data_IF_051124650844
#
_entry.id   IF_051124650844
#
_cell.length_a   1.000
_cell.length_b   1.000
_cell.length_c   1.000
_cell.angle_alpha   90.00
_cell.angle_beta   90.00
_cell.angle_gamma   90.00
#
_symmetry.space_group_name_H-M   'P 1'
#
loop_
_entity.id
_entity.type
_entity.pdbx_description
1 polymer ?
#
# COMPACT_ATOMS: atom_id res chain seq x y z
N UNK A 1 -60.80 -37.07 -2.59
CA UNK A 1 -59.31 -37.93 -2.54
C UNK A 1 -58.22 -36.68 -2.21
N UNK A 2 -57.50 -36.47 -1.38
CA UNK A 2 -56.80 -35.15 -0.84
C UNK A 2 -55.70 -35.93 -1.22
N UNK A 3 -54.82 -35.05 -1.70
CA UNK A 3 -52.63 -35.34 -1.98
C UNK A 3 -52.40 -34.01 -1.31
N UNK A 4 -52.27 -34.20 0.34
CA UNK A 4 -51.56 -33.53 1.44
C UNK A 4 -50.22 -33.73 0.37
N UNK A 5 -49.58 -32.18 0.23
CA UNK A 5 -48.06 -31.92 -0.42
C UNK A 5 -47.74 -32.07 1.26
N UNK A 6 -46.66 -32.78 1.73
CA UNK A 6 -45.46 -32.47 2.69
C UNK A 6 -44.51 -31.23 2.12
N UNK A 7 -44.99 -30.32 3.15
CA UNK A 7 -43.90 -29.25 3.53
C UNK A 7 -42.62 -29.83 3.91
N UNK A 8 -41.78 -30.47 3.25
CA UNK A 8 -40.48 -30.38 3.76
C UNK A 8 -39.82 -28.98 4.47
N UNK A 9 -39.91 -28.85 5.79
CA UNK A 9 -39.62 -27.95 6.74
C UNK A 9 -38.29 -28.14 6.74
N UNK A 10 -37.04 -27.03 6.12
CA UNK A 10 -35.57 -27.38 6.42
C UNK A 10 -35.38 -27.02 7.79
N UNK A 11 -34.76 -28.02 8.20
CA UNK A 11 -34.21 -27.95 9.16
C UNK A 11 -33.15 -26.22 9.67
N UNK A 12 -33.56 -25.80 10.69
CA UNK A 12 -32.67 -24.67 10.97
C UNK A 12 -30.79 -24.96 10.58
N UNK A 13 -30.34 -24.00 9.80
CA UNK A 13 -29.05 -24.11 9.62
C UNK A 13 -28.26 -23.89 10.82
N UNK A 14 -27.77 -25.08 11.22
CA UNK A 14 -26.93 -24.87 12.52
C UNK A 14 -26.25 -23.77 12.92
N UNK A 15 -26.33 -23.21 14.38
CA UNK A 15 -25.91 -22.15 14.83
C UNK A 15 -23.78 -22.68 14.90
N UNK A 16 -23.56 -21.99 13.90
CA UNK A 16 -21.87 -21.71 13.95
C UNK A 16 -21.62 -21.17 14.84
N UNK A 17 -20.94 -21.47 15.84
CA UNK A 17 -20.50 -20.79 17.04
C UNK A 17 -20.03 -19.36 16.72
N UNK A 18 -20.79 -18.00 16.79
CA UNK A 18 -20.56 -16.74 16.50
C UNK A 18 -19.39 -16.66 17.37
N UNK A 19 -17.72 -16.52 16.72
CA UNK A 19 -16.56 -16.16 16.89
C UNK A 19 -16.68 -14.72 17.36
N UNK A 20 -17.06 -14.07 18.46
CA UNK A 20 -16.74 -13.20 18.66
C UNK A 20 -15.53 -12.00 19.09
N UNK A 21 -14.27 -12.32 18.96
CA UNK A 21 -13.05 -11.80 18.74
C UNK A 21 -12.44 -12.97 18.14
N UNK A 22 -11.05 -12.05 18.17
CA UNK A 22 -9.29 -12.78 18.14
C UNK A 22 -9.55 -13.75 19.18
N UNK A 23 -8.76 -14.47 18.88
CA UNK A 23 -7.57 -15.48 20.32
C UNK A 23 -6.52 -14.69 20.29
N UNK A 24 -5.41 -14.96 21.06
CA UNK A 24 -4.60 -13.99 21.55
C UNK A 24 -3.59 -14.29 20.87
N UNK A 25 -3.30 -15.44 20.00
CA UNK A 25 -2.66 -15.66 18.93
C UNK A 25 -2.75 -14.60 18.12
N UNK A 26 -3.57 -14.82 17.11
CA UNK A 26 -4.42 -14.15 16.04
C UNK A 26 -4.53 -12.46 16.54
N UNK A 27 -4.47 -11.70 17.77
CA UNK A 27 -4.18 -10.82 17.89
C UNK A 27 -3.33 -10.18 17.76
N UNK A 28 -1.97 -10.89 18.33
CA UNK A 28 -0.62 -10.93 18.13
C UNK A 28 -0.17 -11.13 16.56
N UNK A 29 -0.33 -12.19 15.76
CA UNK A 29 0.00 -11.93 14.31
C UNK A 29 -0.55 -10.88 13.39
N UNK A 30 -1.82 -10.70 13.72
CA UNK A 30 -2.79 -9.07 12.85
C UNK A 30 -1.73 -8.06 13.61
N UNK A 31 -1.27 -7.96 14.83
CA UNK A 31 0.04 -6.67 15.10
C UNK A 31 1.47 -6.86 14.48
N UNK A 32 1.73 -8.46 14.51
CA UNK A 32 3.10 -8.40 13.81
C UNK A 32 3.27 -8.18 12.02
N UNK A 33 1.78 -8.72 11.33
CA UNK A 33 1.70 -8.08 10.45
C UNK A 33 1.30 -7.02 9.53
N UNK A 34 0.46 -6.14 11.00
CA UNK A 34 0.59 -4.71 10.47
C UNK A 34 2.09 -4.22 10.64
N UNK A 35 2.54 -4.64 11.48
CA UNK A 35 4.04 -3.90 11.88
C UNK A 35 5.17 -4.02 10.76
N UNK A 36 4.80 -5.19 10.21
CA UNK A 36 5.89 -6.24 8.89
C UNK A 36 5.20 -4.98 7.71
N UNK A 37 4.21 -4.61 7.27
CA UNK A 37 3.26 -3.98 6.50
C UNK A 37 4.05 -2.30 6.90
N UNK A 38 4.01 -1.74 7.91
CA UNK A 38 4.75 -0.49 8.73
C UNK A 38 5.86 -0.47 7.77
N UNK A 39 6.84 -1.24 7.96
CA UNK A 39 8.32 -1.12 7.52
C UNK A 39 8.28 -0.67 5.78
N UNK A 40 7.61 -1.48 5.26
CA UNK A 40 7.55 -1.64 3.81
C UNK A 40 6.61 -0.62 3.13
N UNK A 41 5.34 0.23 3.89
CA UNK A 41 5.12 0.91 3.32
C UNK A 41 6.10 2.25 3.62
N UNK A 42 6.15 2.50 5.06
CA UNK A 42 7.54 3.65 5.16
C UNK A 42 8.58 3.58 4.21
N UNK A 43 9.26 2.47 3.98
CA UNK A 43 10.24 2.45 3.16
C UNK A 43 9.84 3.02 1.52
N UNK A 44 8.32 2.74 1.09
CA UNK A 44 7.99 3.21 -0.02
C UNK A 44 7.56 4.59 0.27
N UNK A 45 7.29 4.95 1.27
CA UNK A 45 6.61 6.19 1.00
C UNK A 45 7.65 7.17 1.76
N UNK A 46 8.71 7.14 2.27
CA UNK A 46 9.59 7.94 2.56
C UNK A 46 10.89 8.46 1.37
N UNK A 47 10.42 7.77 0.02
CA UNK A 47 11.48 8.14 -0.83
C UNK A 47 10.73 9.70 -1.40
N UNK A 48 9.88 9.69 -1.47
CA UNK A 48 8.78 10.98 -2.23
C UNK A 48 9.51 12.25 -0.74
N UNK A 49 8.88 12.60 0.17
CA UNK A 49 9.06 13.59 1.04
C UNK A 49 11.27 13.64 1.45
N UNK A 50 11.89 12.78 0.75
CA UNK A 50 13.09 12.67 0.97
C UNK A 50 13.71 13.34 -0.23
N UNK A 51 12.62 13.42 -1.21
CA UNK A 51 13.67 14.39 -2.40
C UNK A 51 14.40 15.53 -2.71
N UNK A 52 13.52 16.70 -1.67
CA UNK A 52 14.48 17.77 -1.77
C UNK A 52 15.70 17.29 -0.82
N UNK A 53 16.20 16.51 -0.34
CA UNK A 53 17.07 16.30 0.50
C UNK A 53 18.16 15.53 -0.02
N UNK A 54 17.59 14.58 -1.03
CA UNK A 54 18.57 13.66 -1.46
C UNK A 54 18.74 13.99 -2.90
N UNK A 55 18.15 14.42 -3.92
CA UNK A 55 18.40 15.22 -4.94
C UNK A 55 19.78 16.07 -5.24
N UNK A 56 19.76 17.16 -3.82
CA UNK A 56 21.25 17.59 -4.39
C UNK A 56 22.08 16.84 -3.31
N UNK A 57 22.24 15.88 -2.44
CA UNK A 57 23.08 14.74 -1.70
C UNK A 57 23.74 14.45 -2.35
N UNK A 58 23.38 13.63 -3.80
CA UNK A 58 23.74 12.96 -4.85
C UNK A 58 24.13 13.53 -5.56
N UNK A 59 23.99 14.78 -6.09
CA UNK A 59 23.77 15.65 -7.03
C UNK A 59 23.23 14.58 -8.41
N UNK A 60 22.14 14.21 -8.25
CA UNK A 60 20.93 14.07 -9.22
C UNK A 60 20.14 14.70 -9.44
N UNK A 61 19.80 14.62 -10.59
CA UNK A 61 18.56 15.21 -11.09
C UNK A 61 16.64 14.81 -10.73
N UNK A 62 15.91 15.30 -11.09
CA UNK A 62 14.45 15.10 -10.88
C UNK A 62 14.11 13.82 -11.85
N UNK A 63 14.76 14.01 -13.27
CA UNK A 63 14.46 12.70 -13.80
C UNK A 63 15.28 11.26 -13.71
N UNK A 64 16.42 11.43 -12.98
CA UNK A 64 17.39 10.36 -11.99
C UNK A 64 16.28 9.85 -10.60
N UNK A 65 15.66 10.78 -9.85
CA UNK A 65 14.80 10.87 -8.77
C UNK A 65 13.94 9.42 -9.01
N UNK A 66 12.96 10.14 -9.94
CA UNK A 66 11.53 9.59 -10.68
C UNK A 66 12.34 8.36 -11.11
N UNK A 67 13.41 7.87 -11.98
CA UNK A 67 13.69 6.93 -11.94
C UNK A 67 13.98 5.46 -10.45
N UNK A 68 14.58 6.17 -9.63
CA UNK A 68 14.71 5.46 -8.39
C UNK A 68 13.35 5.18 -7.71
N UNK A 69 12.57 5.87 -8.16
CA UNK A 69 11.09 5.96 -7.12
C UNK A 69 10.39 4.76 -8.39
N UNK A 70 10.52 5.04 -9.49
CA UNK A 70 9.87 4.28 -10.85
C UNK A 70 10.19 2.51 -10.66
N UNK A 71 11.85 2.37 -10.35
CA UNK A 71 12.24 1.08 -9.72
C UNK A 71 11.55 0.28 -9.17
N UNK A 72 10.94 0.67 -8.31
CA UNK A 72 10.88 -0.29 -7.08
C UNK A 72 9.22 -0.03 -7.10
N UNK A 73 8.92 0.78 -7.77
CA UNK A 73 7.16 0.39 -7.96
C UNK A 73 7.21 -0.48 -9.54
N UNK A 74 8.18 -0.57 -10.66
CA UNK A 74 8.45 -1.70 -11.59
C UNK A 74 8.68 -3.25 -10.93
N UNK A 75 9.65 -3.04 -10.46
CA UNK A 75 9.89 -4.66 -9.50
C UNK A 75 9.06 -4.80 -9.00
N UNK A 76 8.57 -4.31 -7.86
CA UNK A 76 7.23 -4.79 -7.20
C UNK A 76 5.85 -4.99 -7.79
N UNK A 77 5.57 -4.79 -8.85
CA UNK A 77 4.74 -4.55 -9.83
C UNK A 77 5.03 -6.42 -10.90
N UNK A 78 6.40 -6.26 -11.04
CA UNK A 78 6.61 -7.97 -11.64
C UNK A 78 6.72 -8.70 -10.78
N UNK A 79 7.59 -8.46 -9.32
CA UNK A 79 7.45 -9.50 -9.04
C UNK A 79 6.15 -10.46 -7.97
N UNK A 80 5.19 -9.15 -7.36
CA UNK A 80 4.06 -9.59 -7.22
C UNK A 80 2.97 -10.82 -8.15
N UNK A 81 3.44 -10.37 -9.59
CA UNK A 81 2.71 -11.14 -10.44
C UNK A 81 3.22 -12.28 -10.68
N UNK A 82 4.85 -12.48 -10.77
CA UNK A 82 6.03 -13.89 -10.50
C UNK A 82 5.20 -14.64 -9.21
N UNK A 83 5.34 -14.01 -8.29
CA UNK A 83 4.91 -14.70 -7.43
C UNK A 83 3.52 -15.40 -6.69
N UNK A 84 3.04 -14.72 -7.49
CA UNK A 84 1.00 -15.36 -7.52
C UNK A 84 1.44 -16.80 -8.32
N UNK A 85 2.28 -17.32 -8.95
CA UNK A 85 2.65 -18.52 -9.59
C UNK A 85 3.33 -19.64 -8.50
N UNK A 86 4.16 -19.02 -7.29
CA UNK A 86 4.86 -19.88 -6.98
C UNK A 86 4.34 -19.96 -5.06
N UNK A 87 3.88 -18.92 -4.79
CA UNK A 87 3.74 -18.45 -3.43
C UNK A 87 2.96 -19.18 -2.70
N UNK A 88 2.08 -19.91 -3.42
CA UNK A 88 0.90 -21.29 -2.92
C UNK A 88 1.69 -22.45 -2.72
N UNK A 89 2.81 -22.67 -3.03
CA UNK A 89 3.95 -23.96 -2.92
C UNK A 89 4.57 -23.86 -1.49
N UNK A 90 4.77 -22.60 -0.48
CA UNK A 90 5.58 -22.76 0.08
C UNK A 90 4.72 -22.16 1.39
N UNK A 91 5.53 -22.94 2.86
CA UNK A 91 5.20 -22.21 4.19
C UNK A 91 5.29 -20.98 4.09
N UNK A 92 3.93 -20.39 4.32
CA UNK A 92 3.53 -18.68 4.59
C UNK A 92 4.62 -18.21 5.84
N UNK A 93 4.53 -18.58 6.13
CA UNK A 93 6.19 -18.32 7.45
C UNK A 93 7.61 -17.68 6.99
N UNK A 94 8.03 -19.01 6.38
CA UNK A 94 9.84 -19.02 5.60
C UNK A 94 9.65 -18.64 4.31
N UNK A 95 8.18 -18.07 3.66
CA UNK A 95 8.12 -17.17 2.41
C UNK A 95 7.70 -15.96 3.14
N UNK A 96 7.32 -15.71 4.28
CA UNK A 96 7.34 -14.50 4.81
C UNK A 96 8.79 -13.25 5.16
N UNK A 97 9.50 -14.90 5.41
CA UNK A 97 10.75 -14.32 6.07
C UNK A 97 11.65 -14.36 5.20
N UNK A 98 12.12 -14.85 4.23
CA UNK A 98 12.68 -14.89 2.72
C UNK A 98 12.67 -13.43 2.13
N UNK A 99 11.53 -13.24 1.80
CA UNK A 99 11.05 -11.84 0.96
C UNK A 99 11.06 -10.70 1.94
N UNK A 100 11.33 -10.63 3.46
CA UNK A 100 11.38 -9.57 4.23
C UNK A 100 12.78 -9.68 4.84
N UNK A 101 14.07 -10.55 4.51
CA UNK A 101 15.58 -10.58 4.35
C UNK A 101 16.15 -9.99 3.53
N UNK A 102 15.42 -10.32 2.24
CA UNK A 102 15.53 -9.43 0.57
C UNK A 102 14.98 -8.35 0.68
N UNK A 103 14.30 -7.82 1.18
CA UNK A 103 13.69 -6.49 1.56
C UNK A 103 14.61 -5.71 2.06
N UNK A 104 14.77 -6.06 3.21
CA UNK A 104 15.88 -5.69 4.16
C UNK A 104 17.39 -5.58 4.03
N UNK A 105 17.51 -6.50 2.77
CA UNK A 105 18.99 -5.96 2.38
C UNK A 105 19.35 -5.17 1.43
N UNK A 106 17.84 -4.94 0.44
CA UNK A 106 17.74 -4.17 -0.23
C UNK A 106 17.85 -2.56 -0.17
N UNK A 107 17.33 -2.43 1.24
CA UNK A 107 17.28 -0.93 2.08
C UNK A 107 18.30 -0.97 2.88
N UNK A 108 19.43 -2.33 3.02
CA UNK A 108 20.91 -1.92 3.63
C UNK A 108 21.09 -0.95 2.45
N UNK A 109 21.45 -1.59 0.95
CA UNK A 109 21.94 -0.65 0.10
C UNK A 109 21.03 0.50 -0.45
N UNK A 110 20.23 0.89 -0.33
CA UNK A 110 19.74 2.45 0.25
C UNK A 110 20.23 3.19 1.43
N UNK A 111 20.51 2.13 2.08
CA UNK A 111 21.52 3.28 3.85
C UNK A 111 22.36 3.61 3.59
N UNK A 112 23.13 2.76 2.51
CA UNK A 112 24.84 2.65 2.52
C UNK A 112 25.52 3.66 0.50
N UNK A 113 23.75 3.66 0.22
CA UNK A 113 24.20 4.51 -1.27
C UNK A 113 25.53 5.99 -1.18
N UNK A 114 25.95 6.02 -2.38
CA UNK A 114 26.53 6.59 -1.88
C UNK A 114 26.47 7.89 -3.33
N UNK A 115 25.64 6.91 -4.35
CA UNK A 115 25.73 7.73 -5.35
C UNK A 115 24.71 6.91 -6.18
N UNK A 116 23.72 7.47 -7.53
CA UNK A 116 22.80 6.95 -7.99
C UNK A 116 22.58 5.65 -8.29
N UNK A 117 23.54 5.08 -8.36
CA UNK A 117 23.28 4.01 -8.99
C UNK A 117 23.10 2.96 -7.90
N UNK A 118 24.12 3.13 -6.61
CA UNK A 118 23.96 2.38 -5.60
C UNK A 118 22.46 2.40 -5.11
N UNK A 119 21.77 3.33 -5.22
CA UNK A 119 20.48 3.92 -4.49
C UNK A 119 19.76 2.91 -5.83
N UNK A 120 19.76 3.28 -6.52
CA UNK A 120 18.77 2.69 -7.65
C UNK A 120 18.81 1.04 -7.71
N UNK A 121 19.92 0.46 -7.58
CA UNK A 121 20.30 -1.21 -7.13
C UNK A 121 19.10 -1.06 -5.71
N UNK A 122 19.47 -0.65 -4.79
CA UNK A 122 19.28 -0.89 -3.76
C UNK A 122 16.90 -0.74 -3.97
N UNK A 123 16.75 0.18 -4.96
CA UNK A 123 15.17 0.13 -4.75
C UNK A 123 14.68 -0.62 -6.03
N UNK A 124 15.47 -1.51 -6.98
CA UNK A 124 14.83 -2.88 -7.36
C UNK A 124 15.12 -3.60 -6.58
N UNK A 125 16.17 -3.90 -5.92
CA UNK A 125 16.14 -5.06 -4.49
C UNK A 125 15.29 -4.59 -3.88
N UNK A 126 14.85 -3.76 -2.72
CA UNK A 126 13.25 -3.52 -2.13
C UNK A 126 12.20 -3.64 -2.45
N UNK A 127 11.86 -3.32 -4.36
CA UNK A 127 10.73 -3.45 -4.90
C UNK A 127 10.58 -5.11 -5.05
N UNK A 128 11.56 -5.46 -5.64
CA UNK A 128 11.32 -7.15 -6.01
C UNK A 128 10.88 -7.87 -4.95
N UNK A 129 11.88 -7.73 -3.58
CA UNK A 129 11.10 -8.46 -1.97
C UNK A 129 10.00 -7.64 -1.75
N UNK A 130 9.99 -6.56 -1.51
CA UNK A 130 8.48 -5.41 -0.85
C UNK A 130 7.44 -6.06 -1.73
N UNK A 131 7.30 -6.07 -2.92
CA UNK A 131 6.04 -6.54 -3.52
C UNK A 131 5.24 -7.62 -3.57
N UNK A 132 6.06 -8.93 -3.08
CA UNK A 132 5.34 -10.13 -2.95
C UNK A 132 5.03 -10.08 -1.05
N UNK A 133 5.55 -9.21 -0.39
CA UNK A 133 5.17 -9.19 1.40
C UNK A 133 3.44 -8.98 1.26
N UNK A 134 3.50 -8.16 0.78
CA UNK A 134 1.95 -7.71 0.91
C UNK A 134 0.88 -8.76 0.45
N UNK A 135 0.91 -9.50 -0.67
CA UNK A 135 0.41 -10.57 -1.14
C UNK A 135 0.44 -11.76 -0.02
N UNK A 136 1.77 -12.46 0.88
CA UNK A 136 1.66 -13.00 1.94
C UNK A 136 0.99 -12.67 2.89
N UNK A 137 1.20 -11.40 3.37
CA UNK A 137 0.76 -11.03 4.61
C UNK A 137 -1.18 -11.03 3.75
N UNK A 138 -1.20 -10.77 3.07
CA UNK A 138 -3.04 -11.08 2.89
C UNK A 138 -3.29 -12.66 2.72
N UNK A 139 -2.27 -13.54 2.64
CA UNK A 139 -2.26 -14.93 1.84
C UNK A 139 -2.50 -15.39 3.90
N UNK A 140 -1.50 -14.93 4.68
CA UNK A 140 -1.42 -15.36 5.82
C UNK A 140 -3.13 -14.82 6.64
N UNK A 141 -3.61 -13.73 6.60
CA UNK A 141 -4.62 -13.56 7.12
C UNK A 141 -6.05 -14.79 6.98
N UNK A 142 -6.20 -14.77 5.65
CA UNK A 142 -6.86 -15.58 4.88
C UNK A 142 -6.90 -17.02 5.59
N UNK A 143 -5.62 -17.52 5.36
CA UNK A 143 -5.27 -18.49 5.91
C UNK A 143 -5.42 -18.94 7.48
N UNK A 144 -5.42 -18.10 8.24
CA UNK A 144 -5.46 -18.44 9.98
C UNK A 144 -6.58 -17.26 10.31
N UNK A 145 -7.33 -16.44 10.08
CA UNK A 145 -8.61 -15.86 10.78
C UNK A 145 -10.08 -16.08 9.41
N UNK A 146 -10.92 -16.84 10.38
CA UNK A 146 -12.13 -17.03 10.49
C UNK A 146 -12.70 -15.74 9.68
N UNK A 147 -13.61 -16.08 8.64
CA UNK A 147 -13.86 -15.11 7.34
C UNK A 147 -14.81 -14.28 8.16
N UNK A 148 -16.17 -14.61 9.24
CA UNK A 148 -16.13 -13.11 10.01
C UNK A 148 -15.30 -12.20 10.63
N UNK A 149 -14.69 -12.16 10.72
CA UNK A 149 -13.13 -11.42 11.34
C UNK A 149 -12.29 -11.04 10.69
N UNK A 150 -11.83 -11.80 8.94
CA UNK A 150 -10.95 -10.60 8.37
C UNK A 150 -11.19 -9.40 7.68
N UNK A 151 -12.77 -9.14 7.56
CA UNK A 151 -12.41 -7.30 7.41
C UNK A 151 -12.45 -6.47 8.55
N UNK A 152 -12.43 -7.08 10.03
CA UNK A 152 -11.52 -6.36 11.92
C UNK A 152 -9.98 -6.59 11.08
N UNK A 153 -9.59 -7.81 10.80
CA UNK A 153 -8.07 -8.08 11.17
C UNK A 153 -7.34 -6.71 9.55
N UNK A 154 -8.07 -6.55 7.97
CA UNK A 154 -8.11 -5.61 7.00
C UNK A 154 -7.83 -4.71 7.64
N UNK A 155 -8.49 -4.17 8.22
CA UNK A 155 -9.04 -2.88 9.11
C UNK A 155 -7.78 -2.61 9.97
N UNK A 156 -7.20 -3.14 10.69
CA UNK A 156 -6.15 -2.91 11.32
C UNK A 156 -4.72 -3.32 10.37
N UNK A 157 -4.75 -4.26 9.31
CA UNK A 157 -3.34 -3.71 8.54
C UNK A 157 -3.71 -2.89 7.95
N UNK A 158 -4.55 -1.93 7.80
CA UNK A 158 -4.58 -0.54 6.74
C UNK A 158 -4.31 0.47 8.17
N UNK A 159 -4.34 0.56 9.06
CA UNK A 159 -3.78 1.55 10.30
C UNK A 159 -2.20 1.39 9.95
N UNK A 160 -1.27 0.23 9.51
CA UNK A 160 -0.17 0.48 9.06
C UNK A 160 0.36 1.96 8.09
N UNK A 161 -0.52 1.70 7.34
CA UNK A 161 -0.52 3.14 6.10
C UNK A 161 -0.53 4.45 6.82
N UNK A 162 -1.56 4.48 7.55
CA UNK A 162 -2.02 6.29 8.47
C UNK A 162 -0.43 5.85 9.46
N UNK A 163 -0.16 4.95 10.06
CA UNK A 163 0.67 4.99 10.82
C UNK A 163 1.89 5.28 10.34
N UNK A 164 2.54 5.13 9.08
CA UNK A 164 3.64 5.36 8.75
C UNK A 164 3.53 6.99 7.89
N UNK A 165 2.37 7.31 7.51
CA UNK A 165 2.33 8.84 7.19
C UNK A 165 2.54 9.95 8.31
N UNK A 166 1.94 9.37 9.70
CA UNK A 166 1.71 10.22 10.56
C UNK A 166 3.05 10.29 11.17
N UNK A 167 3.63 8.90 11.58
CA UNK A 167 4.64 8.76 12.47
C UNK A 167 5.65 8.41 11.75
N UNK A 168 5.75 7.79 10.85
CA UNK A 168 6.86 6.99 9.91
C UNK A 168 7.49 8.23 9.03
N UNK A 169 6.94 9.14 8.74
CA UNK A 169 7.32 9.82 7.48
C UNK A 169 7.99 11.00 7.95
N UNK A 170 7.30 11.97 8.97
CA UNK A 170 7.67 12.93 9.92
C UNK A 170 8.59 12.59 10.68
N UNK A 171 9.30 11.18 11.47
CA UNK A 171 10.44 11.26 12.22
C UNK A 171 11.40 10.99 11.10
N UNK A 172 11.47 10.31 9.76
CA UNK A 172 12.37 10.01 8.90
C UNK A 172 12.51 11.42 8.30
N UNK A 173 12.32 12.57 8.23
CA UNK A 173 12.49 13.31 7.45
C UNK A 173 12.99 14.34 8.85
N UNK A 174 13.01 14.06 10.33
CA UNK A 174 13.77 14.74 11.59
C UNK A 174 14.54 14.57 11.52
N UNK A 175 15.06 12.58 11.15
CA UNK A 175 16.14 12.35 11.41
C UNK A 175 16.66 12.80 9.93
N UNK A 176 16.74 12.93 9.07
CA UNK A 176 17.24 13.03 7.39
C UNK A 176 17.82 14.60 7.66
N UNK A 177 16.76 15.65 8.69
CA UNK A 177 17.33 17.02 8.73
C UNK A 177 18.30 17.21 9.91
N UNK A 178 18.55 16.33 10.59
CA UNK A 178 19.21 16.50 12.35
C UNK A 178 20.62 15.65 12.04
N UNK A 179 20.34 14.53 11.03
CA UNK A 179 21.92 13.97 10.60
C UNK A 179 22.21 13.96 8.91
N UNK A 180 21.32 12.50 8.77
CA UNK A 180 21.57 12.94 7.16
C UNK A 180 20.70 11.50 6.56
N UNK A 181 19.73 11.60 5.40
CA UNK A 181 18.94 10.83 4.85
C UNK A 181 19.36 9.29 5.07
N UNK A 182 20.84 8.92 5.05
CA UNK A 182 20.92 7.45 4.95
C UNK A 182 20.34 6.83 6.36
N UNK A 183 20.33 7.82 7.42
CA UNK A 183 19.87 7.09 8.80
C UNK A 183 18.03 7.07 8.26
N UNK A 184 16.98 7.18 7.72
CA UNK A 184 16.00 6.93 7.61
C UNK A 184 15.71 5.38 7.20
N UNK A 185 16.79 5.03 6.29
CA UNK A 185 16.92 3.49 5.68
C UNK A 185 17.46 2.82 6.65
N UNK A 186 18.45 3.46 7.78
CA UNK A 186 19.07 2.36 8.75
C UNK A 186 17.96 2.28 9.87
N UNK A 187 17.56 3.43 9.90
CA UNK A 187 16.33 3.55 10.96
C UNK A 187 14.75 1.95 10.54
N UNK A 188 14.74 1.98 9.01
CA UNK A 188 13.67 1.01 8.53
C UNK A 188 14.51 -0.59 8.46
N UNK A 189 16.18 -0.36 8.31
CA UNK A 189 16.89 -1.44 8.43
C UNK A 189 16.48 -2.57 10.21
N UNK A 190 16.40 -1.13 11.22
CA UNK A 190 16.70 -1.59 13.00
C UNK A 190 15.16 -2.31 12.41
N UNK A 191 14.05 -1.34 12.02
CA UNK A 191 12.44 -1.79 12.37
C UNK A 191 12.70 -3.49 11.39
N UNK A 192 13.05 -3.53 10.61
CA UNK A 192 12.76 -4.36 10.07
C UNK A 192 13.47 -5.93 10.53
N UNK A 193 14.77 -5.93 11.16
CA UNK A 193 15.27 -6.60 11.96
C UNK A 193 14.31 -6.97 13.12
N UNK A 194 13.41 -6.21 14.03
CA UNK A 194 12.97 -6.86 14.66
C UNK A 194 12.09 -7.36 14.59
N UNK A 195 10.91 -7.11 12.94
CA UNK A 195 10.09 -8.02 12.56
C UNK A 195 10.29 -9.49 11.92
N UNK A 196 11.77 -9.27 11.27
CA UNK A 196 12.11 -10.40 11.37
C UNK A 196 12.43 -11.17 12.08
N UNK A 197 12.78 -11.07 13.28
CA UNK A 197 13.42 -11.43 14.24
C UNK A 197 11.86 -11.97 15.24
N UNK A 198 11.23 -11.32 15.36
CA UNK A 198 9.70 -11.86 15.91
C UNK A 198 8.57 -12.49 14.95
N UNK A 199 8.63 -12.28 14.02
CA UNK A 199 8.71 -13.04 12.79
C UNK A 199 8.97 -15.24 12.89
N UNK A 200 10.66 -14.78 12.56
CA UNK A 200 11.24 -16.45 12.91
C UNK A 200 11.31 -16.95 14.00
N UNK A 201 10.92 -15.80 15.24
CA UNK A 201 10.83 -16.60 16.87
C UNK A 201 9.00 -17.01 17.37
N UNK A 202 8.75 -16.02 17.02
CA UNK A 202 7.07 -16.15 17.89
C UNK A 202 5.80 -16.73 16.95
N UNK A 203 6.31 -16.60 15.55
CA UNK A 203 4.97 -16.68 14.66
C UNK A 203 5.24 -18.45 14.08
N UNK A 204 4.31 -19.02 14.20
CA UNK A 204 4.08 -20.73 13.89
C UNK A 204 4.39 -20.59 12.94
N UNK A 205 4.70 -21.97 12.36
CA UNK A 205 4.16 -22.19 10.52
C UNK A 205 2.99 -22.52 9.78
N UNK A 206 2.99 -21.58 8.47
CA UNK A 206 1.34 -21.57 7.88
C UNK A 206 1.52 -22.93 6.97
N UNK A 207 1.27 -23.97 7.11
CA UNK A 207 1.17 -24.89 5.53
C UNK A 207 -0.22 -25.56 5.66
N UNK A 208 -1.38 -25.07 6.17
CA UNK A 208 -2.26 -25.57 5.99
C UNK A 208 -3.17 -25.76 4.99
N UNK A 209 -3.04 -25.10 3.82
CA UNK A 209 -3.17 -24.59 2.67
C UNK A 209 -2.45 -26.02 1.89
N UNK A 210 -0.93 -26.09 1.99
CA UNK A 210 -0.49 -27.17 1.06
C UNK A 210 -1.33 -28.83 1.39
N UNK A 211 -1.92 -29.00 2.28
CA UNK A 211 -2.87 -30.27 1.93
C UNK A 211 -3.93 -29.97 1.04
N UNK A 212 -4.29 -28.70 0.35
CA UNK A 212 -5.73 -28.21 -0.04
C UNK A 212 -5.34 -28.04 -1.87
N UNK A 213 -3.69 -28.27 -1.88
CA UNK A 213 -3.52 -28.22 -3.94
C UNK A 213 -4.62 -28.99 -4.36
N UNK A 214 -4.88 -28.28 -5.47
CA UNK A 214 -5.44 -29.11 -6.47
C UNK A 214 -5.14 -28.21 -8.12
N UNK A 215 -4.52 -29.28 -8.41
CA UNK A 215 -3.41 -28.67 -10.15
C UNK A 215 -3.78 -27.74 -10.95
N UNK A 216 -4.29 -26.91 -10.16
CA UNK A 216 -4.67 -25.41 -11.25
C UNK A 216 -3.49 -24.38 -11.36
N UNK A 217 -3.04 -24.57 -12.57
CA UNK A 217 -2.07 -23.67 -13.07
C UNK A 217 -2.54 -22.14 -13.23
N UNK A 218 -2.08 -21.50 -11.79
CA UNK A 218 -2.11 -19.88 -11.09
C UNK A 218 -2.11 -19.05 -11.86
N UNK A 219 -1.19 -19.03 -13.06
CA UNK A 219 -0.72 -18.12 -14.18
C UNK A 219 -1.48 -17.98 -15.30
N UNK A 220 -2.33 -19.50 -15.34
CA UNK A 220 -3.30 -19.36 -16.31
C UNK A 220 -4.97 -18.63 -16.13
N UNK A 221 -4.78 -18.70 -14.53
CA UNK A 221 -5.98 -17.97 -13.61
C UNK A 221 -5.72 -16.76 -14.08
N UNK A 222 -4.59 -16.35 -13.71
CA UNK A 222 -4.23 -14.40 -13.85
C UNK A 222 -4.48 -14.18 -15.57
N UNK A 223 -3.53 -14.88 -16.46
CA UNK A 223 -4.01 -14.62 -17.92
C UNK A 223 -5.15 -14.57 -18.62
N UNK A 224 -6.41 -15.55 -17.90
CA UNK A 224 -7.72 -15.48 -17.63
C UNK A 224 -8.01 -14.28 -17.16
N UNK A 225 -7.83 -13.62 -16.16
CA UNK A 225 -8.70 -12.62 -15.81
C UNK A 225 -7.87 -11.38 -16.34
N UNK A 226 -6.77 -11.22 -16.50
CA UNK A 226 -6.46 -10.05 -17.57
C UNK A 226 -7.23 -9.86 -18.76
N UNK A 227 -7.47 -11.46 -19.31
CA UNK A 227 -7.92 -11.32 -20.73
C UNK A 227 -9.98 -10.93 -20.86
N UNK A 228 -10.31 -11.06 -19.64
CA UNK A 228 -11.61 -10.88 -19.21
C UNK A 228 -11.69 -9.08 -19.90
N UNK A 229 -13.03 -8.99 -20.86
CA UNK A 229 -13.48 -7.87 -20.98
C UNK A 229 -13.64 -6.70 -19.94
N UNK A 230 -14.79 -7.79 -19.16
CA UNK A 230 -15.10 -6.72 -17.75
C UNK A 230 -14.48 -6.10 -17.36
N UNK A 231 -12.83 -6.71 -16.63
CA UNK A 231 -12.04 -6.08 -16.36
C UNK A 231 -11.44 -5.06 -16.82
N UNK A 232 -11.15 -5.14 -18.26
CA UNK A 232 -10.41 -4.11 -18.98
C UNK A 232 -10.51 -3.00 -18.21
N UNK A 233 -11.54 -1.98 -18.32
CA UNK A 233 -12.19 -0.83 -17.59
C UNK A 233 -12.18 -0.20 -16.49
N UNK A 234 -11.56 -1.35 -15.55
CA UNK A 234 -11.48 -1.31 -14.36
C UNK A 234 -9.77 -1.20 -13.95
N UNK A 235 -8.78 -1.66 -14.82
CA UNK A 235 -7.78 -1.91 -15.31
C UNK A 235 -6.95 -0.37 -15.76
N UNK A 236 -7.70 -0.20 -16.60
CA UNK A 236 -7.90 1.08 -17.35
C UNK A 236 -7.74 2.25 -16.39
N UNK A 237 -9.02 2.21 -15.30
CA UNK A 237 -9.15 3.04 -14.07
C UNK A 237 -8.10 2.93 -13.68
N UNK A 238 -7.82 2.00 -12.82
CA UNK A 238 -6.60 1.76 -11.90
C UNK A 238 -5.46 2.30 -12.42
N UNK A 239 -5.21 2.16 -13.56
CA UNK A 239 -4.05 2.44 -14.02
C UNK A 239 -3.68 3.88 -13.90
N UNK A 240 -4.96 4.48 -14.51
CA UNK A 240 -5.26 6.08 -14.51
C UNK A 240 -4.63 7.01 -13.37
N UNK A 241 -5.25 6.39 -12.31
CA UNK A 241 -5.59 6.79 -11.09
C UNK A 241 -3.99 6.95 -10.22
N UNK A 242 -3.38 5.60 -11.02
CA UNK A 242 -2.22 5.33 -10.25
C UNK A 242 -1.43 6.28 -10.81
N UNK A 243 -1.51 6.31 -12.19
CA UNK A 243 -0.33 7.44 -12.56
C UNK A 243 -0.69 8.77 -12.61
N UNK A 244 -1.81 9.38 -12.62
CA UNK A 244 -1.84 10.12 -12.34
C UNK A 244 -1.44 11.15 -11.00
N UNK A 245 -1.47 9.76 -10.03
CA UNK A 245 -1.65 10.26 -8.52
C UNK A 245 0.42 10.20 -8.32
N UNK A 246 1.12 9.36 -9.30
CA UNK A 246 2.30 9.67 -8.67
C UNK A 246 3.57 10.32 -9.65
N UNK A 247 2.37 10.76 -11.10
CA UNK A 247 3.03 11.79 -11.61
C UNK A 247 3.49 13.05 -10.80
N UNK A 248 2.93 13.58 -9.32
CA UNK A 248 3.15 15.07 -8.60
C UNK A 248 3.19 14.47 -7.53
N UNK A 249 3.30 13.09 -6.64
CA UNK A 249 3.35 12.57 -5.15
C UNK A 249 5.37 12.71 -5.03
N UNK A 250 6.11 12.21 -6.06
CA UNK A 250 7.17 12.07 -5.86
C UNK A 250 8.08 13.18 -5.36
N UNK A 251 7.61 14.50 -6.52
CA UNK A 251 8.52 15.50 -6.43
C UNK A 251 7.84 16.47 -5.90
N UNK A 252 6.89 16.41 -4.45
CA UNK A 252 5.91 16.82 -3.82
C UNK A 252 7.20 17.67 -2.86
N UNK A 253 7.74 16.69 -2.35
CA UNK A 253 8.76 18.00 -1.20
C UNK A 253 9.88 18.65 -1.93
N UNK A 254 10.28 18.38 -3.07
CA UNK A 254 11.57 19.52 -4.10
C UNK A 254 10.26 20.58 -3.78
N UNK A 255 9.30 20.31 -4.54
CA UNK A 255 8.45 21.79 -5.11
C UNK A 255 8.25 22.59 -4.50
N UNK A 256 8.05 21.84 -2.92
CA UNK A 256 7.52 22.69 -1.95
C UNK A 256 8.69 23.31 -1.44
N UNK A 257 9.70 22.79 -1.32
CA UNK A 257 10.85 23.70 -0.89
C UNK A 257 11.88 24.88 -2.08
N UNK A 258 11.82 24.40 -3.44
CA UNK A 258 12.38 24.93 -4.35
C UNK A 258 10.80 26.02 -4.82
N UNK A 259 9.72 25.72 -5.15
CA UNK A 259 8.78 26.57 -5.65
C UNK A 259 8.25 27.28 -4.83
N UNK A 260 7.56 26.57 -3.53
CA UNK A 260 6.94 27.45 -2.43
C UNK A 260 7.40 28.02 -1.59
N UNK A 261 9.30 27.90 -1.90
CA UNK A 261 10.11 28.65 -0.99
C UNK A 261 10.13 28.03 0.50
N UNK A 262 9.24 27.06 0.74
CA UNK A 262 9.28 26.30 2.05
C UNK A 262 10.35 25.76 2.50
N UNK A 263 11.17 26.28 3.98
CA UNK A 263 12.48 25.80 4.28
C UNK A 263 12.36 24.39 4.80
N UNK A 264 13.13 23.63 4.16
CA UNK A 264 12.97 22.21 4.42
C UNK A 264 13.31 21.55 5.87
N UNK A 265 13.39 22.52 6.98
CA UNK A 265 13.34 22.36 8.09
C UNK A 265 11.70 21.83 8.39
N UNK A 266 10.73 22.82 7.70
CA UNK A 266 9.50 22.40 7.72
C UNK A 266 8.63 21.47 7.47
N UNK A 267 9.32 21.07 6.44
CA UNK A 267 8.66 19.73 5.78
C UNK A 267 7.92 18.65 6.46
N UNK A 268 8.80 18.32 7.97
CA UNK A 268 7.73 17.22 8.86
C UNK A 268 6.61 17.74 9.10
N UNK A 269 6.48 18.67 9.54
CA UNK A 269 5.48 19.67 10.29
C UNK A 269 4.23 19.49 9.09
N UNK A 270 4.26 19.80 8.00
CA UNK A 270 3.44 19.71 6.51
C UNK A 270 2.85 18.17 6.72
N UNK A 271 4.15 17.44 6.38
CA UNK A 271 3.68 15.77 6.37
C UNK A 271 3.22 15.47 7.64
N UNK A 272 3.32 15.56 9.15
CA UNK A 272 2.80 15.40 10.11
C UNK A 272 1.49 16.24 10.29
N UNK A 273 0.78 17.35 9.62
CA UNK A 273 -0.47 17.68 9.78
C UNK A 273 -1.67 17.00 8.75
N UNK A 274 -1.09 16.79 7.80
CA UNK A 274 -1.42 16.22 6.48
C UNK A 274 -1.80 14.70 7.17
N UNK A 275 -0.79 13.98 7.81
CA UNK A 275 -1.02 12.47 8.31
C UNK A 275 -2.08 12.65 9.06
N UNK A 276 -2.22 13.28 10.17
CA UNK A 276 -3.25 13.55 11.32
C UNK A 276 -4.40 13.96 10.63
N UNK A 277 -4.68 14.95 9.62
CA UNK A 277 -5.99 14.87 8.96
C UNK A 277 -6.26 13.46 8.31
N UNK A 278 -5.29 12.81 7.14
CA UNK A 278 -5.28 11.83 7.13
C UNK A 278 -6.42 10.56 7.73
N UNK A 279 -6.34 10.74 8.89
CA UNK A 279 -7.16 9.53 9.79
C UNK A 279 -8.41 10.23 9.87
N UNK A 280 -8.72 11.24 10.19
CA UNK A 280 -9.97 12.01 10.25
C UNK A 280 -10.81 11.90 8.79
N UNK A 281 -10.06 12.26 8.02
CA UNK A 281 -10.41 12.30 6.15
C UNK A 281 -11.21 11.03 5.82
N UNK A 282 -10.41 9.73 6.05
CA UNK A 282 -10.53 8.34 5.66
C UNK A 282 -12.18 7.99 6.41
N UNK A 283 -12.19 8.31 7.49
CA UNK A 283 -13.42 7.32 7.83
C UNK A 283 -15.27 8.63 7.45
N UNK A 284 -14.58 9.87 7.58
CA UNK A 284 -15.04 11.10 6.20
C UNK A 284 -15.71 10.35 5.31
N UNK A 285 -14.83 10.57 4.74
CA UNK A 285 -14.90 10.15 3.23
C UNK A 285 -15.71 8.73 3.02
N UNK A 286 -15.40 8.03 3.91
CA UNK A 286 -15.97 6.84 3.93
C UNK A 286 -17.56 6.72 4.23
N UNK A 287 -17.91 7.24 5.47
CA UNK A 287 -19.58 8.17 5.45
C UNK A 287 -20.38 8.33 4.67
N UNK A 288 -19.37 9.60 3.94
CA UNK A 288 -20.29 10.42 2.81
C UNK A 288 -20.10 9.63 1.31
N UNK A 289 -19.60 8.55 1.19
CA UNK A 289 -19.72 7.52 0.45
C UNK A 289 -20.80 6.75 0.45
N UNK A 290 -21.29 6.04 1.66
CA UNK A 290 -21.69 5.65 1.72
C UNK A 290 -23.29 6.28 1.74
N UNK A 291 -23.42 7.40 2.05
CA UNK A 291 -24.31 8.49 2.40
C UNK A 291 -25.03 9.14 1.24
N UNK A 292 -24.03 9.33 0.03
CA UNK A 292 -24.13 10.41 -1.10
C UNK A 292 -24.23 9.48 -2.38
N UNK A 293 -23.36 8.09 -2.39
CA UNK A 293 -23.07 7.03 -3.35
C UNK A 293 -21.73 7.13 -3.54
N UNK A 294 -21.10 6.28 -3.90
CA UNK A 294 -19.61 6.05 -4.57
C UNK A 294 -19.24 6.59 -5.78
N UNK A 295 -19.97 6.35 -6.38
CA UNK A 295 -19.81 7.47 -7.88
C UNK A 295 -19.75 9.26 -7.81
N UNK A 296 -20.72 9.69 -7.06
CA UNK A 296 -20.95 10.84 -6.75
C UNK A 296 -19.48 11.29 -6.12
N UNK A 297 -19.66 10.65 -5.08
CA UNK A 297 -18.24 11.07 -3.98
C UNK A 297 -16.68 10.97 -5.13
N UNK A 298 -16.44 10.15 -5.75
CA UNK A 298 -15.49 9.81 -6.65
C UNK A 298 -15.52 11.20 -7.17
N UNK A 299 -16.61 11.26 -8.38
CA UNK A 299 -16.22 12.65 -9.15
C UNK A 299 -15.95 13.79 -8.46
N UNK A 300 -16.49 13.95 -7.39
CA UNK A 300 -16.52 15.07 -6.65
C UNK A 300 -14.99 15.01 -5.98
N UNK A 301 -14.45 14.05 -5.68
CA UNK A 301 -12.96 13.84 -5.24
C UNK A 301 -12.04 14.08 -6.70
N UNK A 302 -12.51 13.53 -7.39
CA UNK A 302 -11.73 13.93 -9.41
C UNK A 302 -11.59 15.68 -9.73
N UNK A 303 -12.42 16.07 -9.19
CA UNK A 303 -12.73 17.32 -9.48
C UNK A 303 -12.04 18.46 -8.37
N UNK A 304 -11.81 18.04 -7.16
CA UNK A 304 -10.97 18.76 -6.69
C UNK A 304 -9.87 18.26 -6.62
N UNK A 305 -9.62 17.18 -6.86
CA UNK A 305 -8.13 17.13 -7.07
C UNK A 305 -7.37 17.99 -8.09
N UNK A 306 -8.42 17.44 -9.21
CA UNK A 306 -7.73 18.25 -10.59
C UNK A 306 -7.71 20.04 -9.86
N UNK A 307 -8.67 20.28 -9.52
CA UNK A 307 -8.75 21.91 -9.22
C UNK A 307 -7.56 22.01 -7.99
N UNK A 308 -6.99 21.67 -7.03
CA UNK A 308 -5.71 21.32 -6.13
C UNK A 308 -4.75 21.40 -6.80
N UNK A 309 -4.38 20.30 -8.04
CA UNK A 309 -3.20 20.04 -8.30
C UNK A 309 -2.78 21.66 -9.46
N UNK A 310 -3.96 21.88 -9.99
CA UNK A 310 -3.79 23.30 -10.72
C UNK A 310 -3.48 24.28 -10.14
N UNK A 311 -4.23 24.34 -9.05
CA UNK A 311 -3.45 25.84 -7.68
C UNK A 311 -2.05 25.62 -7.40
N UNK A 312 -1.70 24.06 -6.80
CA UNK A 312 -0.59 23.63 -6.21
C UNK A 312 0.75 23.95 -7.32
N UNK A 313 0.12 23.88 -8.77
CA UNK A 313 1.28 23.71 -9.64
C UNK A 313 1.71 24.86 -9.91
N UNK A 314 0.76 26.26 -9.53
CA UNK A 314 0.64 27.27 -10.00
C UNK A 314 0.93 28.22 -8.90
N UNK A 315 0.92 27.81 -8.04
CA UNK A 315 1.55 28.43 -6.51
C UNK A 315 2.96 28.71 -6.64
N UNK A 316 3.42 30.25 -5.88
CA UNK A 316 4.61 30.75 -6.14
C UNK A 316 5.01 30.70 -4.62
N UNK A 317 5.96 31.45 -4.27
CA UNK A 317 6.36 31.79 -2.48
C UNK A 317 5.16 31.84 -1.59
N UNK A 318 5.01 31.65 -0.72
CA UNK A 318 3.70 31.00 0.10
C UNK A 318 3.90 30.84 1.58
N UNK A 319 3.15 31.34 2.46
CA UNK A 319 3.64 30.99 3.79
C UNK A 319 3.20 29.52 4.13
N UNK A 320 4.18 29.15 5.26
CA UNK A 320 3.94 27.40 6.18
C UNK A 320 2.17 26.80 5.97
N UNK A 321 1.86 28.31 6.58
CA UNK A 321 0.24 28.28 6.57
C UNK A 321 -0.83 27.88 5.43
N UNK A 322 -0.31 28.79 4.15
CA UNK A 322 -0.94 28.34 2.43
C UNK A 322 -0.08 26.83 2.80
N UNK A 323 1.10 26.68 2.51
CA UNK A 323 1.30 25.24 2.25
C UNK A 323 0.62 24.00 2.59
N UNK A 324 0.37 24.04 3.76
CA UNK A 324 -0.21 23.05 5.16
C UNK A 324 -2.00 23.28 4.47
N UNK A 325 -2.55 24.24 4.19
CA UNK A 325 -4.08 24.20 3.87
C UNK A 325 -4.12 23.78 2.61
N UNK A 326 -2.89 24.05 1.57
CA UNK A 326 -3.09 23.41 -0.01
C UNK A 326 -2.72 22.47 0.52
N UNK A 327 -1.87 21.62 0.64
CA UNK A 327 -1.84 19.68 0.90
C UNK A 327 -2.68 19.38 1.80
N UNK A 328 -3.49 19.94 2.51
CA UNK A 328 -4.05 19.51 3.45
C UNK A 328 -6.01 19.18 2.26
N UNK A 329 -6.02 20.13 1.66
CA UNK A 329 -7.21 20.24 1.00
C UNK A 329 -6.95 19.40 -0.74
N UNK A 330 -5.61 18.83 -0.78
CA UNK A 330 -5.12 18.04 -2.14
C UNK A 330 -5.65 16.85 -1.49
N UNK A 331 -5.04 16.27 -0.41
CA UNK A 331 -5.58 15.25 0.51
C UNK A 331 -6.83 14.44 0.71
N UNK A 332 -7.80 15.97 0.86
CA UNK A 332 -9.21 15.83 0.60
C UNK A 332 -9.53 15.04 -0.97
N UNK A 333 -8.88 15.57 -1.50
CA UNK A 333 -9.36 14.99 -2.73
C UNK A 333 -9.04 13.84 -3.72
N UNK A 334 -7.67 13.18 -2.59
CA UNK A 334 -7.13 11.65 -3.30
C UNK A 334 -7.98 11.04 -2.18
N UNK A 335 -8.54 11.26 -1.13
CA UNK A 335 -9.42 10.06 -0.27
C UNK A 335 -10.57 10.06 -0.86
N UNK A 336 -10.88 11.25 -1.05
CA UNK A 336 -12.36 11.25 -2.21
C UNK A 336 -12.47 10.34 -3.26
N UNK A 337 -11.63 10.27 -3.98
CA UNK A 337 -10.96 9.45 -5.07
C UNK A 337 -10.79 8.00 -4.61
N UNK A 338 -9.84 7.66 -3.88
CA UNK A 338 -9.41 6.81 -3.66
C UNK A 338 -10.12 5.36 -3.34
N UNK A 339 -10.90 5.63 -2.17
CA UNK A 339 -11.90 5.28 -1.28
C UNK A 339 -12.75 4.56 -2.05
N UNK A 340 -13.71 5.67 -2.54
CA UNK A 340 -14.82 4.85 -3.38
C UNK A 340 -14.59 3.91 -4.60
N UNK A 341 -13.04 4.44 -5.26
CA UNK A 341 -12.58 4.07 -6.04
C UNK A 341 -12.65 2.38 -5.57
N UNK A 342 -11.67 2.50 -4.77
CA UNK A 342 -11.80 0.74 -4.45
C UNK A 342 -13.13 0.18 -3.70
N UNK A 343 -14.00 0.86 -3.44
CA UNK A 343 -15.38 0.12 -2.94
C UNK A 343 -15.94 -0.40 -4.09
N UNK A 344 -15.78 0.57 -5.46
CA UNK A 344 -16.34 0.25 -6.57
C UNK A 344 -15.93 -0.97 -7.67
N UNK A 345 -14.30 -0.77 -7.37
CA UNK A 345 -13.23 -2.00 -7.94
C UNK A 345 -13.42 -3.23 -7.38
N UNK A 346 -13.89 -3.42 -5.71
CA UNK A 346 -14.13 -4.46 -5.44
C UNK A 346 -15.54 -5.03 -5.41
N UNK A 347 -16.59 -4.80 -6.38
CA UNK A 347 -17.49 -4.70 -6.24
C UNK A 347 -17.64 -5.81 -7.66
N UNK A 348 -17.11 -5.60 -9.11
CA UNK A 348 -16.51 -6.00 -9.75
C UNK A 348 -16.58 -7.24 -10.47
N UNK A 349 -15.59 -7.98 -9.76
CA UNK A 349 -15.15 -9.90 -9.40
C UNK A 349 -16.00 -10.47 -9.10
N UNK A 350 -16.50 -11.27 -9.69
CA UNK A 350 -17.21 -12.54 -9.15
C UNK A 350 -16.48 -13.19 -7.27
N UNK A 351 -17.36 -13.96 -6.54
CA UNK A 351 -16.49 -14.11 -6.01
C UNK A 351 -15.46 -15.55 -5.86
N UNK A 352 -15.18 -16.44 -7.05
CA UNK A 352 -14.97 -17.07 -6.92
C UNK A 352 -13.20 -16.47 -7.82
N UNK A 353 -13.40 -15.40 -8.87
CA UNK A 353 -12.30 -14.23 -8.89
C UNK A 353 -11.67 -13.28 -8.02
N UNK A 354 -11.95 -12.90 -7.16
CA UNK A 354 -11.61 -11.77 -6.43
C UNK A 354 -10.27 -11.99 -6.23
N UNK A 355 -9.68 -12.57 -5.75
CA UNK A 355 -8.21 -13.34 -5.43
C UNK A 355 -7.35 -12.59 -6.74
N UNK A 356 -7.48 -13.53 -7.64
CA UNK A 356 -6.50 -12.87 -8.94
C UNK A 356 -7.09 -11.78 -9.20
N UNK A 357 -8.38 -10.72 -9.50
CA UNK A 357 -8.52 -9.65 -9.63
C UNK A 357 -7.83 -8.87 -9.08
N UNK A 358 -7.73 -8.75 -7.33
CA UNK A 358 -7.02 -7.96 -6.53
C UNK A 358 -5.30 -8.09 -7.07
N UNK A 359 -5.16 -9.20 -7.26
CA UNK A 359 -3.42 -9.57 -7.25
C UNK A 359 -3.44 -8.74 -8.55
N UNK A 360 -3.95 -8.87 -10.07
CA UNK A 360 -3.76 -8.01 -10.91
C UNK A 360 -3.60 -6.98 -10.59
N UNK A 361 -4.67 -6.12 -9.89
CA UNK A 361 -5.09 -4.61 -10.22
C UNK A 361 -4.05 -4.27 -9.02
N UNK A 362 -3.87 -4.83 -8.16
CA UNK A 362 -2.75 -4.63 -7.17
C UNK A 362 -1.31 -4.31 -8.29
N UNK A 363 -0.59 -5.14 -8.68
CA UNK A 363 0.51 -5.32 -9.72
C UNK A 363 -0.06 -3.99 -11.11
N UNK A 364 -1.16 -3.90 -11.54
CA UNK A 364 -1.01 -3.03 -12.28
C UNK A 364 -1.13 -1.78 -11.92
N UNK A 365 -1.47 -1.38 -10.66
CA UNK A 365 -1.51 -0.01 -9.54
C UNK A 365 0.48 0.18 -9.78
N UNK A 366 1.35 -0.58 -9.27
CA UNK A 366 2.33 -0.85 -8.89
C UNK A 366 2.83 -0.10 -10.59
N UNK A 367 3.05 -0.96 -11.40
CA UNK A 367 3.40 -0.82 -12.95
C UNK A 367 2.77 0.58 -13.24
N UNK A 368 1.74 1.19 -13.33
CA UNK A 368 1.36 2.17 -13.47
C UNK A 368 2.00 4.08 -12.59
N UNK A 369 1.74 3.16 -11.31
CA UNK A 369 3.02 4.37 -10.38
C UNK A 369 3.91 4.28 -11.00
N UNK A 370 4.55 2.96 -11.25
CA UNK A 370 5.99 3.50 -11.78
C UNK A 370 6.20 4.20 -13.29
N UNK A 371 5.47 3.99 -14.11
CA UNK A 371 4.87 5.08 -15.88
C UNK A 371 4.87 6.98 -15.25
N UNK A 372 4.47 6.79 -13.87
CA UNK A 372 3.70 7.78 -13.56
C UNK A 372 4.81 9.16 -13.09
N UNK A 373 6.25 8.43 -12.40
CA UNK A 373 7.28 8.69 -11.57
C UNK A 373 8.64 8.99 -12.41
#
# INVERSE_FOLDING_TARGET
MSLMSEQTIAAPIDDEPQVRGFTRYQSFLIALLSFTQFTLILDFIIMSPLGAILMPSLNITAGQFGVAVSAYAFAAGISGILAAGFADRFDRKKLLLFFHVGFMLGTVLCALAQNFHVLLLGRIVTGLFGGVIGSVVLAIVTDLIPLQLRGRAMGVLQTAFAASQVLGVPAGLFLANHWNWHICFVAIVGLSIVAIAVVALFMEPVTAHLKLQHDSNPFRHLIATVGQPRYTLAFLVTTLLATGGFMLMPFGSAFTVHNLGIDIVHLPTIYLVSGLFSIIMGPLVGRASDAFGKYPTFIFGCVVSAIMVLIYTHLGHVSLLTAIIVNVLMFVGIFSRMIPSQALMSAIPDASQRGSFSAVSASVQQLSGGLGS
#
